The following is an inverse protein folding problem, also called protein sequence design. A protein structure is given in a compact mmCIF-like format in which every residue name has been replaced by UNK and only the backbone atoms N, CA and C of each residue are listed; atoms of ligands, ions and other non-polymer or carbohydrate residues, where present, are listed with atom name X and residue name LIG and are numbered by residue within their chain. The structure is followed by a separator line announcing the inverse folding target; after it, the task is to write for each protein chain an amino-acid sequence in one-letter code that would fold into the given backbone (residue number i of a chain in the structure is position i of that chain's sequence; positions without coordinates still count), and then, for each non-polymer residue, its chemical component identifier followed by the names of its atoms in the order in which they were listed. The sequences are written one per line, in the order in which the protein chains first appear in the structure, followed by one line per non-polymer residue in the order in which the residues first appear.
data_IF_335383099775
#
_entry.id   IF_335383099775
#
_cell.length_a   1.000
_cell.length_b   1.000
_cell.length_c   1.000
_cell.angle_alpha   90.00
_cell.angle_beta   90.00
_cell.angle_gamma   90.00
#
_symmetry.space_group_name_H-M   'P 1'
#
loop_
_entity.id
_entity.type
_entity.pdbx_description
1 polymer ?
#
# COMPACT_ATOMS: atom_id res chain seq x y z
N UNK A 1 28.02 43.36 1.61
CA UNK A 1 29.01 42.35 0.79
C UNK A 1 28.79 40.93 1.24
N UNK A 2 28.53 40.10 0.44
CA UNK A 2 27.83 39.10 0.62
C UNK A 2 29.48 37.76 0.27
N UNK A 3 30.43 38.12 0.59
CA UNK A 3 31.78 37.59 0.19
C UNK A 3 32.69 38.01 1.70
N UNK A 4 32.20 38.25 2.61
CA UNK A 4 33.06 38.71 3.92
C UNK A 4 32.82 38.26 5.03
N UNK A 5 33.88 37.64 5.60
CA UNK A 5 33.79 36.68 6.46
C UNK A 5 33.66 37.36 7.99
N UNK A 6 32.86 36.79 8.90
CA UNK A 6 32.68 36.90 10.45
C UNK A 6 34.26 38.02 11.12
N UNK A 7 33.53 39.49 11.22
CA UNK A 7 35.00 40.31 11.21
C UNK A 7 36.10 40.97 10.95
N UNK A 8 35.99 40.22 9.06
CA UNK A 8 36.12 40.84 7.96
C UNK A 8 35.73 42.06 7.52
N UNK A 9 37.35 43.00 7.91
CA UNK A 9 37.05 44.37 6.96
C UNK A 9 37.25 44.56 5.80
N UNK A 10 36.49 45.48 5.06
CA UNK A 10 36.75 45.86 3.71
C UNK A 10 37.08 47.18 3.71
N UNK A 11 37.63 48.05 3.46
CA UNK A 11 37.98 49.56 2.93
C UNK A 11 37.33 49.32 1.33
N UNK A 12 36.28 50.30 1.36
CA UNK A 12 35.77 51.03 0.24
C UNK A 12 35.72 52.44 -0.19
N UNK A 13 36.55 52.66 -0.96
CA UNK A 13 36.73 54.16 -1.36
C UNK A 13 35.94 54.73 -2.26
N UNK A 14 35.59 55.65 -2.43
CA UNK A 14 34.50 56.63 -3.48
C UNK A 14 35.25 57.67 -3.24
N UNK A 15 35.91 58.43 -4.86
CA UNK A 15 36.34 59.08 -4.78
C UNK A 15 34.86 60.30 -5.64
N UNK A 16 35.28 61.66 -5.09
CA UNK A 16 33.84 62.10 -5.74
C UNK A 16 34.92 63.65 -5.85
N UNK A 17 34.51 63.90 -7.78
CA UNK A 17 34.96 65.16 -8.06
C UNK A 17 33.37 66.11 -8.09
N UNK A 18 34.42 67.63 -7.56
CA UNK A 18 33.20 68.36 -7.75
C UNK A 18 34.26 69.88 -8.56
N UNK A 19 33.21 70.15 -9.46
CA UNK A 19 33.45 71.24 -10.71
C UNK A 19 32.50 72.52 -10.47
N UNK A 20 33.05 73.42 -10.35
CA UNK A 20 32.26 74.97 -10.34
C UNK A 20 32.07 75.30 -11.73
N UNK A 21 31.10 76.38 -11.78
CA UNK A 21 30.34 76.74 -13.14
C UNK A 21 31.29 77.26 -13.71
N UNK A 22 32.61 77.40 -13.49
CA UNK A 22 34.07 78.17 -14.41
C UNK A 22 34.73 76.72 -15.10
N UNK A 23 33.93 75.70 -14.68
CA UNK A 23 35.33 74.61 -14.92
C UNK A 23 36.37 73.74 -14.28
N UNK A 24 37.08 74.54 -13.24
CA UNK A 24 37.78 74.47 -11.92
C UNK A 24 37.04 72.93 -11.13
N UNK A 25 38.04 72.02 -11.05
CA UNK A 25 37.47 70.74 -10.49
C UNK A 25 38.48 70.15 -9.36
N UNK A 26 37.76 69.83 -8.27
CA UNK A 26 38.59 69.24 -7.06
C UNK A 26 37.99 67.53 -6.79
N UNK A 27 38.97 67.27 -6.45
CA UNK A 27 38.74 65.67 -6.38
C UNK A 27 38.91 65.40 -4.65
N UNK A 28 37.94 64.85 -3.92
CA UNK A 28 38.30 64.31 -2.63
C UNK A 28 38.16 62.54 -2.45
N UNK A 29 38.25 62.04 -2.00
CA UNK A 29 38.75 60.57 -1.47
C UNK A 29 37.48 60.33 -0.04
N UNK A 30 36.25 59.71 0.12
CA UNK A 30 36.25 59.41 1.24
C UNK A 30 36.53 57.35 1.48
N UNK A 31 36.54 57.29 2.25
CA UNK A 31 36.74 56.02 2.75
C UNK A 31 35.60 55.65 3.97
N UNK A 32 35.57 54.65 3.54
CA UNK A 32 34.35 53.45 4.10
C UNK A 32 34.71 52.11 5.10
N UNK A 33 34.98 51.92 6.06
CA UNK A 33 35.04 50.62 6.51
C UNK A 33 33.44 50.18 6.74
N UNK A 34 33.60 48.63 5.82
CA UNK A 34 32.33 47.76 5.41
C UNK A 34 32.75 46.54 6.48
N UNK A 35 32.29 46.52 7.64
CA UNK A 35 32.63 45.12 8.56
C UNK A 35 31.56 43.90 7.97
N UNK A 36 32.08 42.63 7.63
CA UNK A 36 31.22 41.50 7.70
C UNK A 36 30.52 41.10 9.30
N UNK A 37 29.57 42.05 9.31
CA UNK A 37 28.57 41.19 10.27
C UNK A 37 27.92 40.34 9.69
N UNK A 38 28.27 38.76 10.89
CA UNK A 38 27.23 37.63 10.71
C UNK A 38 25.96 37.96 10.50
N UNK A 39 25.37 37.62 9.88
CA UNK A 39 23.82 38.33 9.22
C UNK A 39 23.23 37.45 8.56
N UNK A 40 24.35 35.94 8.03
CA UNK A 40 23.43 34.71 8.00
C UNK A 40 22.84 34.69 9.60
N UNK A 41 21.50 35.57 9.70
CA UNK A 41 20.82 34.79 10.80
C UNK A 41 20.55 33.23 9.86
N UNK A 42 21.25 32.23 10.80
CA UNK A 42 20.97 30.88 10.78
C UNK A 42 19.44 30.84 10.21
N UNK A 43 19.02 30.69 9.29
CA UNK A 43 17.61 31.20 8.94
C UNK A 43 17.34 29.00 9.32
N UNK A 44 16.99 29.10 10.30
CA UNK A 44 16.41 27.44 10.80
C UNK A 44 15.82 26.81 8.98
N UNK A 45 16.42 25.55 9.35
CA UNK A 45 15.73 24.76 8.09
C UNK A 45 14.57 24.72 8.39
N UNK A 46 13.55 24.90 7.23
CA UNK A 46 12.08 24.30 7.38
C UNK A 46 11.99 22.56 8.03
N UNK A 47 11.02 22.31 8.61
CA UNK A 47 10.70 21.67 9.33
C UNK A 47 10.15 20.28 8.38
N UNK A 48 11.04 19.43 8.23
CA UNK A 48 10.81 17.76 7.43
C UNK A 48 10.36 16.63 8.44
N UNK A 49 9.89 15.90 7.31
CA UNK A 49 9.13 14.41 7.85
C UNK A 49 10.50 13.29 7.66
N UNK A 50 10.96 13.05 9.21
CA UNK A 50 11.79 11.93 8.91
C UNK A 50 11.54 10.27 9.03
N UNK A 51 9.76 10.23 9.41
CA UNK A 51 9.63 8.76 9.30
C UNK A 51 7.59 9.08 9.47
N UNK A 52 6.89 7.85 8.73
CA UNK A 52 5.80 7.23 9.10
C UNK A 52 5.47 6.58 9.72
N UNK A 53 4.78 6.03 10.74
CA UNK A 53 4.63 4.82 11.64
C UNK A 53 3.12 4.14 11.51
N UNK A 54 2.41 3.21 11.13
CA UNK A 54 1.11 2.75 11.94
C UNK A 54 1.01 1.87 13.52
N UNK A 55 0.38 1.81 13.86
CA UNK A 55 0.30 0.63 14.89
C UNK A 55 -1.29 0.96 15.61
N UNK A 56 -1.44 0.02 16.38
CA UNK A 56 -2.48 -0.15 17.15
C UNK A 56 -2.45 -0.05 18.40
N UNK A 57 -3.78 0.65 19.21
CA UNK A 57 -3.42 0.68 20.80
C UNK A 57 -3.62 -1.20 20.81
N UNK A 58 -4.17 -1.75 20.74
CA UNK A 58 -4.21 -3.41 21.18
C UNK A 58 -3.31 -4.40 20.46
N UNK A 59 -1.68 -4.14 20.43
CA UNK A 59 -0.53 -4.84 20.05
C UNK A 59 0.13 -5.16 21.62
N UNK A 60 0.39 -5.77 21.84
CA UNK A 60 0.99 -6.37 23.10
C UNK A 60 2.72 -6.00 22.68
N UNK A 61 3.08 -6.35 24.01
CA UNK A 61 4.55 -5.69 23.94
C UNK A 61 5.43 -6.98 23.05
N UNK A 62 4.94 -8.22 23.15
CA UNK A 62 5.47 -9.24 22.85
C UNK A 62 5.31 -8.81 21.32
N UNK A 63 4.35 -9.06 20.82
CA UNK A 63 4.01 -8.50 19.17
C UNK A 63 4.97 -6.97 18.76
N UNK A 64 4.93 -6.23 19.45
CA UNK A 64 5.73 -5.44 18.80
C UNK A 64 7.62 -5.41 18.84
N UNK A 65 8.01 -6.28 19.74
CA UNK A 65 8.96 -6.64 20.23
C UNK A 65 9.14 -7.41 19.11
N UNK A 66 8.47 -8.68 18.33
CA UNK A 66 8.85 -9.63 17.26
C UNK A 66 8.68 -8.39 16.21
N UNK A 67 8.13 -7.08 16.07
CA UNK A 67 7.88 -6.68 14.64
C UNK A 67 8.62 -5.70 14.26
N UNK A 68 9.62 -4.77 15.46
CA UNK A 68 10.60 -3.87 15.23
C UNK A 68 11.84 -4.07 16.27
N UNK A 69 11.56 -4.90 17.45
CA UNK A 69 12.71 -5.03 17.86
C UNK A 69 12.54 -4.73 19.24
N UNK A 70 12.81 -4.44 20.71
CA UNK A 70 12.59 -4.12 22.02
C UNK A 70 13.04 -2.60 21.78
N UNK A 71 12.62 -1.66 20.84
CA UNK A 71 13.30 -0.52 20.79
C UNK A 71 12.16 0.72 21.32
N UNK A 72 13.16 1.29 22.28
CA UNK A 72 12.17 1.95 23.50
C UNK A 72 11.42 3.40 23.10
N UNK A 73 12.01 3.57 21.68
CA UNK A 73 11.49 4.67 21.33
C UNK A 73 10.46 4.60 19.82
N UNK A 74 10.33 3.55 19.46
CA UNK A 74 9.46 3.05 18.45
C UNK A 74 7.78 3.51 18.55
N UNK A 75 7.55 4.04 17.37
CA UNK A 75 5.89 3.99 17.99
C UNK A 75 4.84 2.94 16.87
N UNK A 76 5.46 2.69 16.33
CA UNK A 76 4.90 1.40 15.56
C UNK A 76 5.69 1.05 14.04
N UNK A 77 5.08 0.51 13.98
CA UNK A 77 5.60 -0.43 12.16
C UNK A 77 6.06 1.00 11.49
N UNK A 78 7.01 1.15 11.20
CA UNK A 78 7.71 1.97 9.69
C UNK A 78 6.84 1.91 8.90
N UNK A 79 6.56 2.52 7.85
CA UNK A 79 5.97 2.38 6.45
C UNK A 79 7.22 2.53 6.01
N UNK A 80 7.30 1.90 4.77
CA UNK A 80 8.51 2.18 3.87
C UNK A 80 8.15 3.17 2.99
N UNK A 81 9.36 3.94 2.73
CA UNK A 81 9.38 5.28 1.65
C UNK A 81 9.67 4.57 0.30
N UNK A 82 10.28 3.33 0.19
CA UNK A 82 11.13 2.87 -0.57
C UNK A 82 10.44 2.72 -2.25
N UNK A 83 10.09 3.81 -2.93
CA UNK A 83 9.38 2.89 -4.02
C UNK A 83 8.07 2.72 -3.66
N UNK A 84 7.44 1.05 -4.52
CA UNK A 84 6.52 0.90 -4.73
C UNK A 84 6.06 -0.45 -3.46
N UNK A 85 7.24 -0.46 -2.38
CA UNK A 85 7.20 -1.25 -1.38
C UNK A 85 6.36 -0.62 -0.40
N UNK A 86 6.08 0.97 -0.33
CA UNK A 86 5.26 1.83 0.47
C UNK A 86 3.78 1.60 0.31
N UNK A 87 3.33 0.58 -0.64
CA UNK A 87 2.13 -0.03 -1.18
C UNK A 87 2.06 -1.31 -0.74
N UNK A 88 2.72 -1.99 -0.22
CA UNK A 88 2.71 -3.11 0.17
C UNK A 88 1.82 -3.37 1.45
N UNK A 89 0.12 -4.18 1.03
CA UNK A 89 -0.79 -4.00 2.30
C UNK A 89 -0.40 -4.45 3.30
N UNK A 90 -0.63 -3.77 4.38
CA UNK A 90 -1.04 -4.12 5.83
C UNK A 90 -1.70 -5.19 6.46
N UNK A 91 -1.57 -6.40 6.64
CA UNK A 91 -2.00 -7.49 7.25
C UNK A 91 -2.98 -7.45 8.63
N UNK A 92 -2.71 -6.36 9.56
CA UNK A 92 -3.38 -6.31 10.38
C UNK A 92 -4.53 -6.10 11.12
N UNK A 93 -5.45 -6.57 11.35
CA UNK A 93 -6.92 -5.96 11.01
C UNK A 93 -7.36 -4.66 12.21
N UNK A 94 -6.58 -3.94 13.08
CA UNK A 94 -6.88 -3.14 14.43
C UNK A 94 -5.76 -2.41 14.11
N UNK A 95 -4.86 -1.85 12.87
CA UNK A 95 -4.56 -0.32 12.55
C UNK A 95 -4.95 0.36 13.13
N UNK A 96 -4.90 1.34 13.66
CA UNK A 96 -5.76 2.53 14.45
C UNK A 96 -4.53 3.38 14.89
N UNK A 97 -3.91 3.73 14.69
CA UNK A 97 -2.84 4.62 15.12
C UNK A 97 -2.18 4.81 14.03
N UNK A 98 -2.27 6.67 13.87
CA UNK A 98 -0.56 6.85 13.23
C UNK A 98 -0.01 7.91 13.60
N UNK A 99 1.27 7.64 13.22
CA UNK A 99 2.64 8.32 14.41
C UNK A 99 3.52 8.82 13.01
N UNK A 100 3.60 10.44 12.87
CA UNK A 100 4.48 10.89 12.34
C UNK A 100 6.19 11.83 12.91
N UNK A 101 6.91 11.79 12.41
CA UNK A 101 8.14 11.87 12.91
C UNK A 101 8.80 13.40 12.22
N UNK A 102 9.12 14.37 12.80
CA UNK A 102 9.78 15.32 12.49
C UNK A 102 11.37 15.42 12.72
N UNK A 103 12.17 15.81 12.14
CA UNK A 103 13.41 16.34 12.00
C UNK A 103 13.72 17.16 13.26
N UNK A 104 12.75 18.07 13.71
CA UNK A 104 12.57 19.03 14.65
C UNK A 104 10.93 19.54 15.62
N UNK A 105 11.27 20.33 16.42
CA UNK A 105 10.53 21.11 17.36
C UNK A 105 9.41 21.81 16.33
N UNK A 106 7.80 21.27 16.18
CA UNK A 106 7.00 21.64 15.11
C UNK A 106 5.70 21.79 16.39
N UNK A 107 5.28 23.36 16.12
CA UNK A 107 3.72 23.48 15.73
C UNK A 107 2.63 23.03 15.09
N UNK A 108 1.82 21.91 15.78
CA UNK A 108 1.00 21.14 15.00
C UNK A 108 -0.54 20.55 16.10
N UNK A 109 -1.20 20.50 15.28
CA UNK A 109 -2.43 20.54 15.41
C UNK A 109 -3.47 19.23 14.84
N UNK A 110 -4.21 18.67 15.87
CA UNK A 110 -5.04 17.05 15.14
C UNK A 110 -5.76 17.58 13.86
N UNK A 111 -6.22 19.21 13.61
CA UNK A 111 -6.57 19.45 12.25
C UNK A 111 -5.58 19.27 11.05
N UNK A 112 -4.76 19.22 11.18
CA UNK A 112 -3.34 19.37 10.29
C UNK A 112 -3.35 18.39 9.85
N UNK A 113 -3.18 17.40 9.91
CA UNK A 113 -3.84 15.99 9.44
C UNK A 113 -5.04 15.48 8.79
N UNK A 114 -4.98 15.29 7.43
CA UNK A 114 -6.60 14.66 6.74
C UNK A 114 -6.10 13.25 7.06
N UNK A 115 -6.87 12.09 7.03
CA UNK A 115 -6.33 10.43 6.63
C UNK A 115 -7.87 10.62 5.68
N UNK A 116 -7.12 10.49 4.67
CA UNK A 116 -8.56 9.74 3.45
C UNK A 116 -8.33 8.64 2.89
N UNK A 117 -9.63 8.09 2.82
CA UNK A 117 -9.11 6.43 2.04
C UNK A 117 -10.05 6.70 0.75
N UNK A 118 -10.26 5.59 0.06
CA UNK A 118 -11.15 5.28 -1.13
C UNK A 118 -13.00 4.83 -0.64
N UNK A 119 -12.63 3.90 -0.24
CA UNK A 119 -14.01 3.52 0.74
C UNK A 119 -14.62 4.70 1.66
N UNK A 120 -13.54 5.45 2.39
CA UNK A 120 -14.38 6.59 3.34
C UNK A 120 -13.53 7.85 2.81
N UNK A 121 -14.44 9.04 2.60
CA UNK A 121 -13.78 10.47 2.48
C UNK A 121 -13.06 10.80 3.08
N UNK A 122 -13.08 10.61 4.85
CA UNK A 122 -12.23 11.02 5.46
C UNK A 122 -12.54 9.92 6.94
N UNK A 123 -11.46 9.69 7.82
CA UNK A 123 -11.40 8.85 9.08
C UNK A 123 -11.17 10.36 10.16
N UNK A 124 -12.35 9.92 11.31
CA UNK A 124 -12.38 10.84 12.34
C UNK A 124 -11.09 9.99 13.17
N UNK A 125 -10.46 11.40 14.03
CA UNK A 125 -9.49 11.44 15.11
C UNK A 125 -9.92 11.33 16.33
N UNK A 126 -10.00 10.22 16.84
CA UNK A 126 -10.06 9.94 18.42
C UNK A 126 -9.57 10.99 19.27
N UNK A 127 -8.01 10.93 19.46
CA UNK A 127 -7.35 11.54 20.25
C UNK A 127 -6.04 11.62 19.34
N UNK A 128 -5.41 13.03 20.01
CA UNK A 128 -4.54 13.57 19.26
C UNK A 128 -3.07 13.83 20.65
N UNK A 129 -1.55 13.53 20.32
CA UNK A 129 -0.89 13.82 21.19
C UNK A 129 0.14 13.80 20.61
N UNK A 130 1.36 15.40 20.85
CA UNK A 130 2.53 15.81 20.10
C UNK A 130 2.97 15.56 21.11
N UNK A 131 4.75 15.11 20.85
CA UNK A 131 5.53 15.08 21.93
C UNK A 131 7.07 15.64 21.74
N UNK A 132 7.37 16.57 21.85
CA UNK A 132 8.46 18.11 21.46
C UNK A 132 9.83 17.45 21.68
N UNK A 133 10.00 16.61 22.25
CA UNK A 133 11.45 16.05 22.79
C UNK A 133 11.87 14.93 21.74
N UNK A 134 10.46 14.03 21.49
CA UNK A 134 10.81 12.79 20.20
C UNK A 134 10.44 13.48 18.75
N UNK A 135 10.10 14.86 18.82
CA UNK A 135 9.38 15.34 17.32
C UNK A 135 8.47 14.66 16.90
N UNK A 136 7.78 13.58 17.84
CA UNK A 136 6.92 12.68 17.50
C UNK A 136 4.69 12.87 17.61
N UNK A 137 4.28 13.32 16.14
CA UNK A 137 2.66 13.17 16.32
C UNK A 137 1.95 12.29 16.19
N UNK A 138 0.97 11.94 16.86
CA UNK A 138 0.34 10.59 16.89
C UNK A 138 -0.92 10.78 16.69
N UNK A 139 -2.20 10.14 15.91
CA UNK A 139 -3.36 10.23 15.76
C UNK A 139 -3.59 9.04 16.41
N UNK A 140 -4.59 8.91 17.47
CA UNK A 140 -5.70 7.80 17.25
C UNK A 140 -6.86 7.55 16.85
N UNK A 141 -7.25 6.83 15.56
CA UNK A 141 -8.39 7.09 14.58
C UNK A 141 -9.90 6.87 15.55
N UNK A 142 -10.48 6.88 15.28
CA UNK A 142 -12.39 5.74 15.79
C UNK A 142 -12.65 5.26 14.89
N UNK A 143 -12.91 3.98 15.20
CA UNK A 143 -13.76 3.16 14.36
C UNK A 143 -14.94 2.69 14.77
N UNK A 144 -16.24 2.85 13.66
CA UNK A 144 -17.21 2.09 14.51
C UNK A 144 -17.07 0.62 14.77
N UNK A 145 -17.29 -0.50 15.24
CA UNK A 145 -16.91 -1.62 15.34
C UNK A 145 -17.45 -2.60 13.53
N UNK A 146 -16.25 -3.25 12.92
CA UNK A 146 -16.67 -3.21 11.68
C UNK A 146 -17.00 -4.84 12.10
N UNK A 147 -17.45 -5.92 10.95
CA UNK A 147 -17.68 -6.75 11.22
C UNK A 147 -16.77 -8.04 11.68
N UNK A 148 -15.52 -7.49 12.03
CA UNK A 148 -14.24 -8.17 12.69
C UNK A 148 -14.63 -7.87 14.23
N UNK A 149 -15.32 -7.06 14.13
CA UNK A 149 -15.29 -6.01 16.06
C UNK A 149 -13.75 -5.56 16.13
N UNK A 150 -13.06 -5.30 15.32
CA UNK A 150 -11.46 -4.75 15.15
C UNK A 150 -11.56 -3.11 15.20
N UNK A 151 -11.12 -2.65 16.07
CA UNK A 151 -11.13 -1.54 15.88
C UNK A 151 -9.94 -0.69 14.89
N UNK A 152 -9.78 -0.56 13.80
CA UNK A 152 -9.08 -0.67 12.77
C UNK A 152 -9.26 -0.45 11.32
N UNK A 153 -8.56 0.40 10.52
CA UNK A 153 -8.73 0.42 9.07
C UNK A 153 -9.44 -0.74 8.86
N UNK A 154 -10.48 -0.66 8.14
CA UNK A 154 -11.00 -1.57 6.65
C UNK A 154 -9.92 -1.59 5.82
N UNK A 155 -10.09 -2.89 5.01
CA UNK A 155 -9.51 -3.00 3.58
C UNK A 155 -9.54 -1.83 3.14
N UNK A 156 -8.52 -0.90 2.68
CA UNK A 156 -8.59 0.17 1.98
C UNK A 156 -7.40 0.99 1.62
N UNK A 157 -7.41 1.76 0.60
CA UNK A 157 -6.28 2.77 0.30
C UNK A 157 -6.08 3.35 1.17
N UNK A 158 -5.32 4.15 1.37
CA UNK A 158 -5.35 5.34 2.17
C UNK A 158 -3.99 6.24 1.95
N UNK A 159 -4.71 7.50 2.38
CA UNK A 159 -3.79 8.89 1.77
C UNK A 159 -3.92 10.07 2.91
N UNK A 160 -3.19 9.93 3.56
CA UNK A 160 -2.06 11.07 4.62
C UNK A 160 -2.15 12.53 3.70
N UNK A 161 -2.91 13.95 4.66
CA UNK A 161 -2.52 14.79 3.60
C UNK A 161 -1.84 15.71 5.20
N UNK A 162 -1.03 16.05 5.21
CA UNK A 162 -0.40 16.56 6.70
C UNK A 162 -0.07 18.50 5.81
N UNK A 163 -1.05 19.18 6.52
CA UNK A 163 -0.92 20.69 6.11
C UNK A 163 0.47 21.50 6.20
N UNK A 164 0.63 22.42 5.48
CA UNK A 164 1.81 22.98 5.53
C UNK A 164 2.10 23.97 6.58
N UNK A 165 0.93 24.04 7.26
CA UNK A 165 0.49 25.27 8.16
C UNK A 165 1.55 24.54 9.21
N UNK A 166 2.00 23.39 9.24
CA UNK A 166 3.28 23.32 10.22
C UNK A 166 4.29 23.88 10.64
N UNK A 167 4.32 24.31 11.46
CA UNK A 167 5.62 24.97 11.14
C UNK A 167 6.82 24.95 12.35
N UNK A 168 8.07 25.17 12.25
CA UNK A 168 9.02 25.29 13.32
C UNK A 168 8.72 26.72 14.21
N UNK A 169 9.89 26.30 15.17
CA UNK A 169 9.83 27.57 16.00
C UNK A 169 9.90 28.97 15.65
N UNK A 170 10.58 29.04 14.76
CA UNK A 170 11.46 30.39 13.70
C UNK A 170 10.14 30.78 12.96
N UNK A 171 8.63 29.63 12.54
CA UNK A 171 7.84 30.04 11.83
C UNK A 171 7.58 29.48 10.35
N UNK A 172 8.75 29.21 9.90
CA UNK A 172 9.20 28.67 8.95
C UNK A 172 8.01 26.91 8.62
N UNK A 173 7.59 27.22 7.45
CA UNK A 173 6.06 26.08 7.28
C UNK A 173 6.86 24.89 6.60
N UNK A 174 6.40 23.92 6.61
CA UNK A 174 6.69 22.49 6.64
C UNK A 174 7.34 22.24 5.52
N UNK A 175 8.45 21.75 4.79
CA UNK A 175 8.90 21.01 3.49
C UNK A 175 8.87 20.38 3.30
N UNK A 176 7.14 19.70 2.70
CA UNK A 176 6.36 18.77 3.16
C UNK A 176 6.03 17.82 1.59
N UNK A 177 6.88 18.23 0.65
CA UNK A 177 6.90 17.70 -0.47
C UNK A 177 6.93 16.32 -0.63
N UNK A 178 5.97 15.50 -1.23
CA UNK A 178 6.25 13.99 -1.58
C UNK A 178 6.22 13.75 -2.82
N UNK A 179 7.50 14.19 -3.80
CA UNK A 179 6.64 14.54 -4.84
C UNK A 179 6.32 13.43 -5.74
N UNK A 180 6.51 12.17 -5.62
CA UNK A 180 6.28 11.03 -6.12
C UNK A 180 5.74 9.98 -5.41
N UNK A 181 4.81 9.76 -4.85
CA UNK A 181 3.57 8.41 -4.56
C UNK A 181 3.79 7.48 -5.31
N UNK A 182 4.14 6.20 -5.15
CA UNK A 182 3.94 5.40 -6.42
C UNK A 182 2.63 4.71 -6.86
N UNK A 183 2.59 4.44 -8.11
CA UNK A 183 1.49 4.10 -8.41
C UNK A 183 0.86 2.64 -8.20
N UNK A 184 2.01 1.78 -7.97
CA UNK A 184 2.07 0.54 -8.08
C UNK A 184 3.08 -0.04 -6.94
N UNK A 185 3.25 -1.26 -6.63
CA UNK A 185 4.03 -1.91 -5.75
C UNK A 185 4.99 -2.25 -6.64
N UNK A 186 5.43 -1.74 -8.16
CA UNK A 186 6.44 -2.69 -9.12
C UNK A 186 6.80 -0.71 -9.44
N UNK A 187 6.31 0.06 -8.58
CA UNK A 187 6.98 1.04 -8.95
C UNK A 187 8.76 1.58 -8.23
N UNK A 188 9.33 2.09 -9.55
CA UNK A 188 11.03 1.70 -9.03
C UNK A 188 11.40 3.32 -8.67
N UNK A 189 10.53 4.50 -8.78
CA UNK A 189 10.87 5.54 -8.30
C UNK A 189 11.28 5.91 -6.93
N UNK A 190 12.54 5.75 -6.98
CA UNK A 190 12.82 5.99 -5.24
C UNK A 190 12.50 7.33 -4.69
N UNK A 191 11.44 7.42 -3.17
CA UNK A 191 11.36 8.30 -2.29
C UNK A 191 11.75 8.09 -1.17
N UNK A 192 12.45 8.78 -0.18
CA UNK A 192 12.81 8.68 0.59
C UNK A 192 12.99 9.90 1.91
N UNK A 193 12.66 9.33 3.01
CA UNK A 193 12.71 10.76 4.48
C UNK A 193 14.07 10.97 3.77
N UNK A 194 14.24 12.49 4.44
CA UNK A 194 13.19 13.34 5.19
C UNK A 194 12.72 14.00 3.49
N UNK A 195 11.60 14.18 3.83
CA UNK A 195 10.01 14.72 2.97
C UNK A 195 11.73 16.61 2.80
N UNK A 196 10.60 16.65 1.49
CA UNK A 196 10.43 18.21 0.80
C UNK A 196 12.13 18.38 -0.01
N UNK A 197 11.60 19.67 -0.74
CA UNK A 197 12.92 19.34 -1.64
C UNK A 197 13.82 20.78 -1.17
N UNK A 198 14.23 21.26 0.22
CA UNK A 198 14.63 22.36 0.37
C UNK A 198 13.75 23.69 0.96
N UNK A 199 13.05 23.82 0.32
CA UNK A 199 12.02 25.11 0.38
C UNK A 199 11.04 24.74 1.81
N UNK A 200 10.47 25.98 2.59
CA UNK A 200 9.22 25.80 2.95
C UNK A 200 7.96 26.01 2.60
N UNK A 201 7.36 25.18 2.80
CA UNK A 201 6.28 25.50 1.95
C UNK A 201 5.47 23.98 1.24
N UNK A 202 3.91 23.62 0.94
CA UNK A 202 3.66 22.14 0.88
C UNK A 202 3.36 20.96 1.51
N UNK A 203 2.14 20.73 1.10
CA UNK A 203 1.64 20.18 2.14
C UNK A 203 2.61 18.44 1.81
N UNK A 204 2.50 17.40 2.77
CA UNK A 204 2.90 15.95 2.63
C UNK A 204 1.58 15.24 2.31
N UNK A 205 1.91 14.62 1.30
CA UNK A 205 1.00 13.51 1.14
C UNK A 205 1.39 12.07 0.87
N UNK A 206 0.92 11.08 1.82
CA UNK A 206 1.59 10.09 1.76
C UNK A 206 0.83 9.02 1.96
N UNK A 207 0.86 8.00 0.61
CA UNK A 207 0.16 7.00 0.66
C UNK A 207 0.02 5.40 1.02
N UNK A 208 -0.62 4.62 1.58
CA UNK A 208 -0.35 2.95 2.16
C UNK A 208 -1.06 2.39 1.74
N UNK A 209 -1.43 1.39 1.82
CA UNK A 209 -2.25 0.37 1.59
C UNK A 209 -2.64 -0.82 3.09
N UNK A 210 -4.08 -0.47 3.44
CA UNK A 210 -4.54 -2.14 4.57
C UNK A 210 -4.95 -2.67 3.92
N UNK A 211 -4.73 -4.21 3.81
CA UNK A 211 -5.37 -5.07 3.90
C UNK A 211 -5.52 -6.31 5.02
N UNK A 212 -6.11 -6.12 5.70
CA UNK A 212 -5.92 -7.30 6.79
C UNK A 212 -6.54 -8.72 6.03
N UNK A 213 -5.79 -9.49 6.70
CA UNK A 213 -5.34 -10.97 6.03
C UNK A 213 -4.34 -11.33 5.27
N UNK A 214 -4.10 -9.87 3.93
CA UNK A 214 -3.20 -10.10 3.22
C UNK A 214 -1.55 -10.55 3.93
N UNK A 215 -1.62 -12.15 4.15
CA UNK A 215 -0.37 -12.54 5.14
C UNK A 215 1.06 -13.05 4.44
N UNK A 216 0.32 -13.38 2.91
CA UNK A 216 1.44 -13.74 2.19
C UNK A 216 2.16 -12.55 1.68
N UNK A 217 1.49 -11.23 1.44
CA UNK A 217 2.13 -10.26 1.16
C UNK A 217 2.94 -10.46 -0.53
N UNK A 218 1.84 -11.21 -1.47
CA UNK A 218 3.11 -11.74 -2.34
C UNK A 218 2.64 -10.58 -3.71
N UNK A 219 3.45 -10.12 -4.35
CA UNK A 219 3.90 -8.81 -5.00
C UNK A 219 3.32 -8.98 -6.44
N UNK A 220 3.01 -10.17 -6.75
CA UNK A 220 1.88 -10.90 -8.45
C UNK A 220 0.61 -10.89 -7.76
N UNK A 221 0.13 -10.25 -6.30
CA UNK A 221 -1.10 -10.91 -6.02
C UNK A 221 -1.34 -10.12 -4.55
N UNK A 222 -0.75 -9.18 -4.66
CA UNK A 222 -0.95 -7.84 -3.85
C UNK A 222 -2.27 -7.10 -3.76
N UNK A 223 -3.01 -7.55 -2.29
CA UNK A 223 -4.30 -6.26 -2.64
C UNK A 223 -5.56 -7.94 -2.30
N UNK A 224 -4.96 -8.77 -2.76
CA UNK A 224 -6.11 -10.09 -2.35
C UNK A 224 -6.14 -11.13 -1.42
N UNK A 225 -6.91 -11.05 -0.35
CA UNK A 225 -7.00 -12.20 0.72
C UNK A 225 -7.31 -13.61 0.32
N UNK A 226 -6.74 -14.61 -0.17
CA UNK A 226 -7.19 -16.25 -0.55
C UNK A 226 -6.99 -16.98 0.26
N UNK A 227 -6.68 -18.35 0.14
CA UNK A 227 -7.06 -19.48 0.79
C UNK A 227 -5.68 -19.66 0.89
N UNK A 228 -4.19 -19.31 0.60
CA UNK A 228 -2.92 -19.17 0.41
C UNK A 228 -2.71 -18.64 2.12
N UNK A 229 -2.95 -17.12 2.45
CA UNK A 229 -2.90 -16.60 3.77
C UNK A 229 -3.70 -17.52 4.90
N UNK A 230 -4.55 -17.99 4.65
CA UNK A 230 -5.68 -18.86 5.34
C UNK A 230 -4.20 -20.01 5.62
N UNK A 231 -4.10 -20.85 4.64
CA UNK A 231 -2.61 -21.74 4.89
C UNK A 231 -1.90 -21.45 5.41
N UNK A 232 -1.36 -20.15 5.60
CA UNK A 232 -0.05 -19.60 6.14
C UNK A 232 -0.24 -19.56 7.70
N UNK A 233 -1.98 -18.67 8.35
CA UNK A 233 -2.10 -18.55 9.48
C UNK A 233 -1.93 -20.36 9.88
N UNK A 234 -2.88 -20.62 9.65
CA UNK A 234 -3.00 -22.28 9.81
C UNK A 234 -2.08 -23.07 10.32
N UNK A 235 -0.77 -22.94 9.55
CA UNK A 235 0.53 -23.69 9.64
C UNK A 235 1.26 -23.08 10.85
N UNK A 236 1.01 -21.97 11.39
CA UNK A 236 1.31 -21.11 12.45
C UNK A 236 1.02 -21.20 13.37
N UNK A 237 -0.14 -22.19 13.29
CA UNK A 237 -1.24 -22.17 14.78
C UNK A 237 -0.23 -22.37 15.82
N UNK A 238 -0.77 -21.59 16.82
CA UNK A 238 0.13 -22.40 18.57
C UNK A 238 1.61 -21.83 18.57
N UNK A 239 2.35 -20.99 17.54
CA UNK A 239 3.41 -20.39 17.51
C UNK A 239 2.99 -18.78 18.66
N UNK A 240 4.06 -18.78 19.25
CA UNK A 240 4.49 -17.49 19.83
C UNK A 240 5.69 -16.01 19.28
N UNK A 241 5.76 -15.30 19.23
CA UNK A 241 6.58 -14.06 19.45
C UNK A 241 8.24 -14.71 19.41
N UNK A 242 8.17 -16.09 20.87
CA UNK A 242 8.90 -16.41 21.06
C UNK A 242 9.85 -17.59 19.63
N UNK A 243 8.89 -18.00 18.83
CA UNK A 243 9.23 -19.44 18.51
C UNK A 243 9.50 -18.72 17.04
N UNK A 244 10.63 -19.54 16.49
CA UNK A 244 11.19 -19.57 15.10
C UNK A 244 10.41 -19.31 13.71
N UNK A 245 9.27 -20.22 13.90
CA UNK A 245 8.28 -20.25 13.05
C UNK A 245 7.50 -19.43 13.14
N UNK A 246 7.45 -18.42 14.32
CA UNK A 246 6.44 -16.92 13.94
C UNK A 246 6.74 -15.82 13.24
N UNK A 247 5.77 -16.01 12.90
CA UNK A 247 5.63 -14.37 11.75
C UNK A 247 4.91 -13.22 11.87
N UNK A 248 5.32 -12.55 11.95
CA UNK A 248 4.43 -11.06 12.96
C UNK A 248 3.20 -10.84 11.12
N UNK A 249 3.34 -11.06 10.37
CA UNK A 249 2.12 -11.00 9.66
C UNK A 249 1.19 -11.92 9.51
N UNK A 250 1.16 -12.85 10.23
CA UNK A 250 0.01 -13.94 10.22
C UNK A 250 -0.85 -13.93 11.44
N UNK A 251 -0.13 -13.12 12.80
CA UNK A 251 -0.76 -12.32 14.10
C UNK A 251 -1.44 -11.24 13.91
N UNK A 252 -2.71 -10.97 13.53
CA UNK A 252 -3.72 -10.46 12.78
C UNK A 252 -3.90 -9.08 13.62
N UNK A 253 -4.05 -9.83 15.08
CA UNK A 253 -4.18 -8.88 16.01
C UNK A 253 -3.24 -8.35 16.52
N UNK A 254 -1.97 -8.96 16.81
CA UNK A 254 -0.83 -8.16 17.21
C UNK A 254 -0.93 -8.83 18.63
N UNK A 255 -1.40 -9.74 19.23
CA UNK A 255 -1.23 -10.28 20.71
C UNK A 255 -0.19 -11.19 20.88
N UNK A 256 0.82 -11.07 19.98
CA UNK A 256 2.19 -11.95 20.02
C UNK A 256 2.14 -13.48 20.05
N UNK A 257 0.66 -14.04 20.10
CA UNK A 257 0.34 -15.51 19.60
C UNK A 257 -0.54 -15.55 18.37
N UNK A 258 -0.36 -16.56 17.43
CA UNK A 258 -1.09 -17.22 16.04
C UNK A 258 -1.68 -17.96 16.71
N UNK A 259 -3.08 -17.50 17.16
CA UNK A 259 -4.27 -18.67 17.38
C UNK A 259 -5.39 -18.44 16.76
N UNK A 260 -6.60 -19.24 17.07
CA UNK A 260 -7.94 -19.33 17.03
C UNK A 260 -8.53 -18.12 16.21
N UNK A 261 -8.17 -17.43 16.83
CA UNK A 261 -8.44 -15.69 16.30
C UNK A 261 -7.91 -15.09 15.17
N UNK A 262 -6.45 -15.27 15.16
CA UNK A 262 -6.08 -15.11 13.81
C UNK A 262 -6.53 -15.84 13.05
N UNK A 263 -6.78 -17.02 12.76
CA UNK A 263 -7.45 -17.89 11.56
C UNK A 263 -9.07 -17.79 11.26
N UNK A 264 -9.58 -16.95 12.59
CA UNK A 264 -11.14 -16.47 12.25
C UNK A 264 -10.91 -15.21 11.50
N UNK A 265 -9.96 -14.55 11.77
CA UNK A 265 -9.73 -13.17 10.89
C UNK A 265 -9.86 -13.38 9.28
N UNK A 266 -8.84 -14.05 9.17
CA UNK A 266 -8.17 -14.46 8.06
C UNK A 266 -9.45 -15.34 6.99
N UNK A 267 -10.10 -16.02 8.03
CA UNK A 267 -11.20 -16.72 6.87
C UNK A 267 -12.53 -15.92 7.01
N UNK A 268 -12.59 -15.00 7.66
CA UNK A 268 -13.82 -14.05 7.66
C UNK A 268 -13.73 -12.93 6.32
N UNK A 269 -12.46 -13.05 6.25
CA UNK A 269 -11.50 -11.76 5.18
C UNK A 269 -11.38 -12.50 3.76
N UNK A 270 -11.37 -14.33 3.47
CA UNK A 270 -11.24 -14.47 2.22
C UNK A 270 -12.17 -13.97 1.28
N UNK A 271 -11.11 -13.62 -0.06
CA UNK A 271 -11.95 -12.94 -1.28
C UNK A 271 -11.96 -11.23 -0.80
N UNK A 272 -11.75 -11.02 0.51
CA UNK A 272 -11.16 -9.82 0.46
C UNK A 272 -10.25 -8.73 -0.70
N UNK A 273 -10.55 -7.85 -1.29
CA UNK A 273 -9.46 -6.57 -2.08
C UNK A 273 -9.64 -6.26 -1.36
N UNK A 274 -8.20 -4.80 -1.78
CA UNK A 274 -8.16 -3.19 -2.30
C UNK A 274 -9.37 -2.86 -2.91
N UNK A 275 -9.94 -1.55 -2.50
CA UNK A 275 -10.94 -1.25 -3.33
C UNK A 275 -10.04 -0.64 -4.56
N UNK A 276 -10.67 -0.84 -5.75
CA UNK A 276 -10.39 -0.24 -6.90
C UNK A 276 -10.58 1.21 -6.88
N UNK A 277 -9.46 2.33 -7.69
CA UNK A 277 -9.54 3.65 -7.45
C UNK A 277 -7.91 3.93 -6.32
N UNK A 278 -7.95 5.99 -6.46
CA UNK A 278 -6.91 5.76 -5.77
C UNK A 278 -7.64 6.87 -4.46
N UNK A 279 -6.99 7.04 -3.36
CA UNK A 279 -8.08 8.21 -2.14
C UNK A 279 -7.26 9.23 -2.82
N UNK A 280 -8.48 10.31 -3.34
CA UNK A 280 -8.19 11.85 -3.76
C UNK A 280 -7.99 12.82 -2.38
N UNK A 281 -6.98 13.66 -2.18
CA UNK A 281 -7.46 14.72 -1.55
C UNK A 281 -8.44 16.00 -2.12
N UNK A 282 -9.34 15.83 -1.64
CA UNK A 282 -10.13 17.33 -2.25
C UNK A 282 -10.09 18.52 -1.71
N UNK A 283 -9.19 18.87 -2.53
CA UNK A 283 -8.82 20.24 -2.51
C UNK A 283 -9.97 21.04 -2.14
N UNK A 284 -9.89 21.77 -1.29
CA UNK A 284 -10.63 23.20 -1.32
C UNK A 284 -10.56 23.90 -2.43
N UNK A 285 -11.49 23.96 -3.92
CA UNK A 285 -11.15 24.76 -4.58
C UNK A 285 -10.83 25.89 -3.73
N UNK A 286 -9.87 26.57 -4.09
CA UNK A 286 -9.38 28.12 -4.01
C UNK A 286 -10.82 28.42 -5.43
N UNK A 287 -11.79 29.55 -4.37
CA UNK A 287 -12.81 30.44 -5.03
C UNK A 287 -12.05 30.96 -6.39
N UNK A 288 -11.94 30.00 -7.49
CA UNK A 288 -11.20 30.50 -8.48
C UNK A 288 -12.03 31.76 -9.00
N UNK A 289 -11.09 32.94 -8.49
CA UNK A 289 -11.79 34.36 -9.41
C UNK A 289 -11.61 33.94 -11.00
N UNK A 290 -12.52 34.35 -11.28
CA UNK A 290 -13.43 34.12 -12.37
C UNK A 290 -12.22 35.54 -13.61
N UNK A 291 -11.17 34.73 -13.85
CA UNK A 291 -10.07 35.30 -14.46
C UNK A 291 -10.89 35.26 -15.88
N UNK A 292 -11.88 36.00 -16.50
CA UNK A 292 -11.88 36.01 -18.26
C UNK A 292 -11.88 34.53 -18.64
N UNK A 293 -13.20 34.57 -19.05
CA UNK A 293 -13.79 33.67 -20.33
C UNK A 293 -13.15 34.27 -21.37
N UNK A 294 -12.40 33.71 -22.23
CA UNK A 294 -11.92 34.27 -23.15
C UNK A 294 -13.02 33.50 -24.04
N UNK A 295 -13.72 34.58 -24.88
CA UNK A 295 -14.92 34.43 -25.92
C UNK A 295 -14.34 33.20 -26.80
N UNK A 296 -15.16 32.48 -26.58
CA UNK A 296 -15.08 31.19 -28.11
C UNK A 296 -15.71 31.76 -28.78
N UNK A 297 -15.08 32.01 -29.71
CA UNK A 297 -15.85 32.18 -31.44
C UNK A 297 -15.61 30.64 -31.84
N UNK A 298 -17.43 30.18 -32.30
CA UNK A 298 -17.46 28.87 -32.30
C UNK A 298 -16.46 28.98 -33.83
N UNK A 299 -15.18 28.12 -34.10
CA UNK A 299 -14.93 27.24 -35.36
C UNK A 299 -16.50 27.05 -36.30
N UNK A 300 -15.84 27.59 -37.49
CA UNK A 300 -17.08 27.20 -38.71
C UNK A 300 -16.74 25.55 -39.13
N UNK A 301 -18.05 25.10 -39.08
CA UNK A 301 -18.04 23.83 -38.75
C UNK A 301 -18.43 23.39 -40.70
N UNK A 302 -16.81 23.04 -40.90
CA UNK A 302 -17.13 22.36 -42.63
C UNK A 302 -17.88 20.84 -42.70
N UNK A 303 -18.73 20.49 -43.25
CA UNK A 303 -19.01 19.43 -42.98
C UNK A 303 -18.22 18.19 -43.77
N UNK A 304 -17.54 17.01 -43.25
CA UNK A 304 -16.94 16.11 -43.84
C UNK A 304 -17.73 15.53 -45.50
N UNK A 305 -17.19 15.10 -46.09
CA UNK A 305 -17.82 14.49 -47.77
C UNK A 305 -18.01 12.99 -47.04
N UNK A 306 -19.10 12.91 -47.30
CA UNK A 306 -19.50 11.12 -47.09
C UNK A 306 -19.28 10.40 -48.43
N UNK A 307 -18.59 9.43 -48.31
CA UNK A 307 -18.00 8.30 -49.14
C UNK A 307 -18.64 7.17 -48.63
N UNK A 308 -19.68 6.58 -49.53
CA UNK A 308 -20.49 5.82 -49.20
C UNK A 308 -19.30 4.18 -49.42
N UNK A 309 -19.54 3.26 -47.80
CA UNK A 309 -19.13 2.13 -47.99
C UNK A 309 -18.68 1.25 -48.97
N UNK A 310 -18.08 0.13 -49.26
CA UNK A 310 -18.09 -0.71 -50.41
C UNK A 310 -19.27 -1.95 -49.91
N UNK A 311 -19.78 -2.37 -50.44
CA UNK A 311 -20.67 -3.81 -49.82
C UNK A 311 -20.18 -4.85 -50.59
N UNK A 312 -19.46 -6.17 -49.10
CA UNK A 312 -18.98 -7.28 -49.58
C UNK A 312 -19.67 -8.26 -49.23
N UNK A 313 -20.35 -8.90 -49.96
CA UNK A 313 -20.89 -10.05 -49.92
C UNK A 313 -20.79 -11.15 -48.78
N UNK A 314 -21.84 -11.57 -48.07
CA UNK A 314 -21.90 -12.69 -46.91
C UNK A 314 -21.45 -14.17 -47.74
N UNK A 315 -20.22 -14.75 -47.27
CA UNK A 315 -19.92 -16.06 -47.81
C UNK A 315 -20.72 -17.10 -47.50
N UNK A 316 -21.37 -17.83 -48.33
CA UNK A 316 -22.25 -19.13 -48.02
C UNK A 316 -21.74 -20.01 -47.23
N UNK A 317 -21.85 -20.30 -46.05
CA UNK A 317 -21.56 -21.95 -45.17
C UNK A 317 -22.48 -23.03 -46.22
N UNK A 318 -21.82 -23.95 -46.65
CA UNK A 318 -22.57 -25.66 -46.72
C UNK A 318 -23.03 -26.32 -45.35
N UNK A 319 -24.38 -26.36 -45.19
CA UNK A 319 -24.49 -27.44 -43.91
C UNK A 319 -23.82 -29.04 -44.29
N UNK A 320 -23.66 -29.12 -42.66
CA UNK A 320 -22.80 -30.29 -42.53
C UNK A 320 -23.84 -31.74 -42.41
N UNK A 321 -23.01 -32.70 -43.40
CA UNK A 321 -23.30 -34.35 -43.60
C UNK A 321 -23.58 -34.90 -42.13
N UNK A 322 -24.88 -35.50 -41.64
CA UNK A 322 -25.00 -36.26 -40.98
C UNK A 322 -24.36 -37.99 -41.38
N UNK A 323 -23.24 -38.54 -40.67
CA UNK A 323 -22.85 -39.90 -40.62
C UNK A 323 -24.13 -40.46 -39.13
N UNK A 324 -24.03 -41.74 -39.25
CA UNK A 324 -24.82 -42.70 -38.10
C UNK A 324 -23.83 -43.33 -37.35
N UNK A 325 -24.43 -43.62 -35.61
CA UNK A 325 -22.99 -44.12 -35.46
C UNK A 325 -22.42 -45.58 -35.58
N UNK A 326 -21.40 -45.66 -35.07
CA UNK A 326 -20.47 -47.76 -35.15
C UNK A 326 -20.43 -47.57 -33.85
N UNK A 327 -21.15 -48.56 -33.68
CA UNK A 327 -20.88 -49.72 -32.66
C UNK A 327 -19.60 -50.17 -32.67
N UNK A 328 -18.56 -50.36 -31.53
CA UNK A 328 -17.80 -50.66 -30.87
C UNK A 328 -17.29 -50.95 -29.83
N UNK A 329 -17.28 -51.62 -28.67
CA UNK A 329 -16.51 -53.29 -28.97
C UNK A 329 -15.64 -52.84 -27.95
N UNK A 330 -16.42 -53.49 -26.84
CA UNK A 330 -15.52 -54.10 -25.13
C UNK A 330 -14.55 -55.16 -25.49
N UNK A 331 -12.83 -54.42 -25.10
CA UNK A 331 -11.82 -55.61 -25.34
C UNK A 331 -10.81 -55.40 -23.80
N UNK A 332 -11.53 -56.58 -23.18
CA UNK A 332 -10.76 -56.71 -22.03
C UNK A 332 -8.86 -56.56 -21.83
N UNK A 333 -8.36 -55.43 -21.05
CA UNK A 333 -6.76 -55.75 -21.42
C UNK A 333 -6.29 -55.97 -20.46
N UNK A 334 -5.98 -56.81 -19.71
CA UNK A 334 -5.40 -57.68 -18.72
C UNK A 334 -4.63 -56.25 -17.83
N UNK A 335 -4.25 -55.79 -16.83
CA UNK A 335 -3.06 -54.83 -15.77
C UNK A 335 -2.64 -55.85 -15.26
N UNK A 336 -0.88 -56.46 -14.55
CA UNK A 336 -0.24 -56.80 -13.97
C UNK A 336 -0.55 -56.78 -12.60
N UNK A 337 -0.73 -57.07 -11.20
CA UNK A 337 -0.70 -56.83 -9.28
C UNK A 337 0.20 -56.31 -9.62
N UNK A 338 0.14 -55.68 -8.15
CA UNK A 338 0.82 -54.71 -7.22
C UNK A 338 -0.26 -54.24 -6.36
N UNK A 339 -0.75 -54.48 -5.50
CA UNK A 339 -2.04 -54.46 -4.53
C UNK A 339 -0.98 -53.93 -3.37
N UNK A 340 -1.67 -52.68 -2.54
CA UNK A 340 -1.75 -52.39 -1.57
C UNK A 340 -3.46 -52.34 -0.65
N UNK A 341 -3.75 -53.41 -0.66
CA UNK A 341 -5.28 -53.64 0.03
C UNK A 341 -5.32 -52.37 1.42
N UNK A 342 -6.46 -52.05 0.93
CA UNK A 342 -7.40 -51.78 2.41
C UNK A 342 -6.95 -49.98 2.98
N UNK A 343 -7.26 -49.44 2.95
CA UNK A 343 -8.88 -48.96 4.33
C UNK A 343 -9.56 -47.75 4.07
N UNK A 344 -11.09 -48.22 4.56
CA UNK A 344 -12.34 -47.24 4.96
C UNK A 344 -12.83 -46.50 3.69
N UNK A 345 -13.55 -47.55 3.29
CA UNK A 345 -15.52 -46.31 2.62
C UNK A 345 -16.05 -46.30 3.58
N UNK A 346 -16.31 -45.28 4.46
CA UNK A 346 -17.26 -44.25 5.17
C UNK A 346 -17.42 -43.24 4.68
N UNK A 347 -17.97 -42.86 4.13
CA UNK A 347 -18.38 -41.04 4.04
C UNK A 347 -19.07 -40.52 5.07
N UNK A 348 -19.24 -41.00 6.08
CA UNK A 348 -19.64 -40.45 7.71
C UNK A 348 -18.46 -39.85 8.38
N UNK A 349 -17.57 -40.08 8.33
CA UNK A 349 -16.25 -39.27 8.83
C UNK A 349 -15.96 -38.01 8.15
N UNK A 350 -16.04 -37.36 7.21
CA UNK A 350 -15.84 -36.00 6.35
C UNK A 350 -17.03 -35.56 6.42
N UNK A 351 -17.85 -35.58 6.76
CA UNK A 351 -19.21 -34.69 7.04
C UNK A 351 -18.91 -33.77 8.33
N UNK A 352 -17.93 -33.86 9.21
CA UNK A 352 -17.77 -33.08 10.47
C UNK A 352 -16.77 -32.37 10.24
N UNK A 353 -16.09 -32.12 9.56
CA UNK A 353 -14.48 -30.99 9.50
C UNK A 353 -15.02 -30.48 7.89
N UNK A 354 -16.26 -29.79 7.48
CA UNK A 354 -16.00 -29.00 6.09
C UNK A 354 -17.47 -28.64 6.11
N UNK A 355 -18.39 -27.52 7.16
CA UNK A 355 -19.59 -26.87 6.69
C UNK A 355 -20.04 -26.74 5.48
N UNK A 356 -21.13 -27.12 5.04
CA UNK A 356 -22.07 -27.62 4.37
C UNK A 356 -21.56 -26.63 2.94
N UNK A 357 -20.73 -26.33 2.12
CA UNK A 357 -20.88 -25.97 0.58
C UNK A 357 -21.89 -26.23 -0.29
N UNK A 358 -22.88 -25.24 -0.67
CA UNK A 358 -24.06 -25.52 -1.32
C UNK A 358 -23.48 -26.27 -2.71
N UNK A 359 -24.63 -27.24 -2.53
CA UNK A 359 -24.34 -28.59 -3.47
C UNK A 359 -24.24 -28.40 -5.08
N UNK A 360 -24.23 -27.03 -5.61
CA UNK A 360 -23.82 -26.00 -6.45
C UNK A 360 -22.45 -26.09 -7.07
N UNK A 361 -21.77 -25.93 -5.69
CA UNK A 361 -20.16 -25.88 -5.99
C UNK A 361 -19.98 -26.98 -6.12
N UNK A 362 -20.18 -28.06 -5.96
CA UNK A 362 -19.69 -29.41 -6.31
C UNK A 362 -20.16 -30.13 -7.81
N UNK A 363 -20.52 -29.58 -7.98
CA UNK A 363 -21.29 -29.87 -9.75
C UNK A 363 -20.77 -28.93 -10.46
N UNK A 364 -20.02 -27.85 -10.04
CA UNK A 364 -19.42 -26.76 -11.07
C UNK A 364 -18.05 -27.27 -11.31
N UNK A 365 -17.46 -27.89 -9.99
CA UNK A 365 -16.13 -28.36 -10.32
C UNK A 365 -16.06 -29.60 -10.88
N UNK A 366 -17.24 -30.47 -10.68
CA UNK A 366 -17.01 -32.17 -11.49
C UNK A 366 -17.35 -31.53 -13.01
N UNK A 367 -17.75 -30.69 -13.44
CA UNK A 367 -17.98 -30.16 -14.99
C UNK A 367 -16.95 -29.54 -15.45
N UNK A 368 -16.22 -29.12 -14.51
CA UNK A 368 -15.03 -28.53 -15.18
C UNK A 368 -13.85 -29.89 -15.37
N UNK A 369 -13.98 -30.57 -14.59
CA UNK A 369 -13.18 -32.08 -14.64
C UNK A 369 -13.29 -32.71 -15.79
N UNK A 370 -14.62 -32.87 -15.93
CA UNK A 370 -14.92 -33.59 -17.39
C UNK A 370 -15.11 -33.12 -18.91
N UNK A 371 -14.81 -31.44 -18.79
CA UNK A 371 -14.47 -30.87 -19.89
C UNK A 371 -13.18 -30.93 -20.41
N UNK A 372 -12.05 -30.75 -19.41
CA UNK A 372 -10.98 -30.65 -19.50
C UNK A 372 -10.23 -32.11 -20.03
N UNK A 373 -11.02 -33.41 -20.32
CA UNK A 373 -10.58 -35.07 -20.39
C UNK A 373 -11.33 -34.93 -21.60
N UNK A 374 -12.18 -33.85 -22.83
CA UNK A 374 -12.59 -33.86 -24.39
C UNK A 374 -11.74 -33.41 -25.03
N UNK A 375 -10.89 -32.19 -24.45
CA UNK A 375 -10.31 -31.54 -25.35
C UNK A 375 -8.54 -31.86 -25.59
N UNK A 376 -8.43 -32.72 -26.58
CA UNK A 376 -7.16 -32.82 -27.45
C UNK A 376 -6.37 -31.52 -28.09
N UNK A 377 -7.31 -30.55 -28.53
CA UNK A 377 -6.78 -29.35 -28.81
C UNK A 377 -6.08 -27.91 -28.37
N UNK A 378 -6.34 -28.22 -27.55
CA UNK A 378 -6.37 -26.64 -26.60
C UNK A 378 -5.29 -26.30 -25.37
N UNK A 379 -4.09 -27.35 -25.41
CA UNK A 379 -2.88 -27.87 -25.23
C UNK A 379 -2.55 -26.88 -24.60
N UNK A 380 -2.14 -25.32 -25.56
CA UNK A 380 -0.61 -24.82 -25.59
C UNK A 380 -0.91 -23.09 -25.19
N UNK A 381 -2.13 -22.82 -24.99
CA UNK A 381 -2.25 -21.23 -24.60
C UNK A 381 -2.74 -21.32 -22.89
N UNK A 382 -3.52 -22.30 -22.75
CA UNK A 382 -4.06 -22.36 -21.30
C UNK A 382 -3.05 -23.06 -19.68
N UNK A 383 -1.85 -23.85 -20.14
CA UNK A 383 -1.19 -24.37 -19.33
C UNK A 383 -0.20 -24.08 -17.94
N UNK A 384 -0.10 -22.47 -18.27
CA UNK A 384 1.05 -21.68 -17.32
C UNK A 384 0.02 -21.97 -16.00
N UNK A 385 -1.01 -21.38 -15.74
CA UNK A 385 -1.56 -21.16 -14.62
C UNK A 385 -2.65 -21.67 -13.79
N UNK A 386 -2.90 -23.01 -14.44
CA UNK A 386 -3.90 -24.12 -13.78
C UNK A 386 -2.76 -25.10 -13.45
N UNK A 387 -2.26 -25.65 -13.79
CA UNK A 387 -1.40 -26.31 -13.65
C UNK A 387 -0.39 -26.08 -12.22
N UNK A 388 -0.73 -24.89 -11.72
CA UNK A 388 0.52 -24.25 -10.85
C UNK A 388 -0.85 -24.48 -9.67
N UNK A 389 -1.83 -24.17 -9.99
CA UNK A 389 -3.09 -24.32 -8.68
C UNK A 389 -3.55 -25.80 -8.39
N UNK A 390 -3.17 -26.74 -9.49
CA UNK A 390 -2.91 -27.96 -9.18
C UNK A 390 -1.86 -28.75 -8.46
N UNK A 391 -0.79 -28.39 -8.66
CA UNK A 391 0.36 -28.93 -7.79
C UNK A 391 0.28 -28.04 -6.13
N UNK A 392 -0.05 -26.81 -6.34
CA UNK A 392 -0.66 -26.15 -5.05
C UNK A 392 -1.62 -27.30 -4.18
N UNK A 393 -2.83 -27.52 -5.05
CA UNK A 393 -3.61 -28.44 -3.97
C UNK A 393 -2.97 -29.49 -3.79
N UNK A 394 -2.52 -30.00 -4.74
CA UNK A 394 -1.47 -31.34 -4.59
C UNK A 394 -0.62 -31.35 -3.26
N UNK A 395 0.69 -30.13 -3.04
CA UNK A 395 1.47 -29.93 -2.50
C UNK A 395 0.46 -29.53 -0.55
N UNK A 396 -0.23 -29.04 -0.82
CA UNK A 396 -1.29 -28.37 0.39
C UNK A 396 -1.83 -29.77 1.38
N UNK A 397 -2.50 -30.73 -0.03
CA UNK A 397 -3.02 -32.28 0.49
C UNK A 397 -1.83 -32.94 1.36
N UNK A 398 -0.57 -32.84 0.59
CA UNK A 398 0.66 -33.69 1.21
C UNK A 398 1.05 -32.97 2.61
N UNK A 399 0.60 -31.93 2.73
CA UNK A 399 1.19 -31.12 4.22
C UNK A 399 -0.17 -32.01 5.54
N UNK A 400 -1.23 -31.78 5.01
CA UNK A 400 -2.12 -32.52 5.89
C UNK A 400 -1.76 -34.18 6.16
N UNK A 401 -1.40 -34.68 5.34
CA UNK A 401 -1.11 -36.13 4.94
C UNK A 401 -0.42 -36.48 6.16
N UNK A 402 0.90 -35.70 6.30
CA UNK A 402 2.23 -35.45 6.66
C UNK A 402 1.81 -34.91 8.42
N UNK A 403 1.26 -34.37 8.94
CA UNK A 403 0.44 -34.26 10.10
C UNK A 403 -0.46 -35.11 10.88
N UNK A 404 -1.33 -35.94 9.96
CA UNK A 404 -1.94 -37.06 10.60
C UNK A 404 -0.76 -38.19 11.23
N UNK A 405 0.78 -38.00 10.53
CA UNK A 405 1.42 -39.38 10.62
C UNK A 405 1.76 -39.11 11.93
N UNK A 406 1.59 -38.03 12.51
CA UNK A 406 2.97 -37.28 13.71
C UNK A 406 2.07 -37.64 15.24
N UNK A 407 0.68 -37.96 15.19
CA UNK A 407 -0.22 -38.02 16.17
C UNK A 407 -0.75 -39.44 16.85
N UNK A 408 -0.25 -40.08 15.78
CA UNK A 408 -0.54 -42.12 16.43
C UNK A 408 1.01 -42.50 17.05
N UNK A 409 1.58 -42.00 17.51
CA UNK A 409 3.06 -41.92 17.95
C UNK A 409 3.08 -41.13 19.79
N UNK A 410 2.21 -40.69 20.52
CA UNK A 410 2.08 -40.44 21.74
C UNK A 410 0.74 -39.79 22.39
N UNK A 411 0.10 -41.45 21.68
CA UNK A 411 -0.93 -41.89 23.26
C UNK A 411 -0.93 -43.16 23.37
#
# INVERSE_FOLDING_TARGET
FQSLDIGEQRTVAATFRVTDSHGLSSQATVRFYVEGTDNDVNVAAPPRIEQVAVSSSGWSAEFRAALFGNVSDATGYVLSANSGQQLAPLPWANLNTISIRFDQAVAIDSSDLQIIGVKRTSYDVANFAYNADTHVATWRMQFAADKLGADGFPADRILLRLSDDVTNVAGQHLDGEWLTNPQDIESETPVQFPSGDGAAGGDFYFRFDVLPGDVAQMPAQAGFVNIVDTSIVQSRLDTTSESNSYVASADLDGSGEIDLTDLTYVRLLQFTLLPEGQPHAIFPTDPVTNVDADPVVPDPVVPDPVVPDPVVPDPVVPDPVTTPPKSNGVSLGTRPRGAVDGVFTDPSFYASFVGPLPLAAYSALAAVAAEADQSDDVADELATDEAFAVDLLVQALASVDRQCVWRDEVI
#
